data_IF_822837501461
#
_entry.id   IF_822837501461
#
_cell.length_a   1.000
_cell.length_b   1.000
_cell.length_c   1.000
_cell.angle_alpha   90.00
_cell.angle_beta   90.00
_cell.angle_gamma   90.00
#
_symmetry.space_group_name_H-M   'P 1'
#
loop_
_entity.id
_entity.type
_entity.pdbx_description
1 polymer ?
#
# COMPACT_ATOMS: atom_id res chain seq x y z
N UNK A 1 -20.26 -9.09 23.99
CA UNK A 1 -20.96 -10.36 23.59
C UNK A 1 -21.82 -10.20 22.15
N UNK A 2 -21.07 -10.20 21.01
CA UNK A 2 -21.12 -10.42 19.86
C UNK A 2 -22.48 -11.42 19.68
N UNK A 3 -22.95 -11.73 19.00
CA UNK A 3 -24.02 -12.81 18.37
C UNK A 3 -23.86 -12.71 16.62
N UNK A 4 -23.71 -13.79 16.64
CA UNK A 4 -24.03 -14.22 14.24
C UNK A 4 -25.72 -13.48 14.39
N UNK A 5 -25.85 -13.27 12.85
CA UNK A 5 -27.17 -13.38 12.62
C UNK A 5 -28.27 -14.33 13.23
N UNK A 6 -27.54 -15.75 13.49
CA UNK A 6 -28.07 -17.13 13.38
C UNK A 6 -28.62 -17.36 15.03
N UNK A 7 -27.79 -16.44 16.08
CA UNK A 7 -27.95 -16.23 17.35
C UNK A 7 -27.06 -16.70 18.23
N UNK A 8 -26.07 -17.27 17.61
CA UNK A 8 -24.89 -17.93 18.10
C UNK A 8 -24.11 -17.37 18.60
N UNK A 9 -23.64 -17.78 20.03
CA UNK A 9 -22.54 -17.11 20.64
C UNK A 9 -21.42 -16.83 19.92
N UNK A 10 -20.53 -16.38 19.36
CA UNK A 10 -19.25 -16.17 19.19
C UNK A 10 -18.50 -16.36 20.35
N UNK A 11 -18.16 -16.72 20.74
CA UNK A 11 -16.74 -17.07 21.74
C UNK A 11 -15.74 -16.37 21.24
N UNK A 12 -15.17 -15.01 21.79
CA UNK A 12 -13.86 -14.18 21.30
C UNK A 12 -12.54 -15.11 21.76
N UNK A 13 -12.80 -16.23 21.12
CA UNK A 13 -11.55 -16.81 21.14
C UNK A 13 -10.30 -17.28 20.28
N UNK A 14 -9.95 -16.06 20.27
CA UNK A 14 -8.76 -15.29 19.19
C UNK A 14 -7.92 -15.14 20.10
N UNK A 15 -7.77 -15.74 21.35
CA UNK A 15 -6.39 -15.94 22.24
C UNK A 15 -5.03 -16.58 21.12
N UNK A 16 -4.73 -16.58 19.85
CA UNK A 16 -4.21 -17.42 19.42
C UNK A 16 -2.69 -16.85 19.55
N UNK A 17 -1.81 -17.79 20.58
CA UNK A 17 -0.35 -17.24 20.44
C UNK A 17 0.30 -16.58 19.04
N UNK A 18 0.47 -15.36 19.03
CA UNK A 18 0.96 -15.06 18.10
C UNK A 18 2.57 -15.83 17.84
N UNK A 19 3.45 -16.72 16.75
CA UNK A 19 4.41 -16.95 17.09
C UNK A 19 5.73 -16.20 17.30
N UNK A 20 6.26 -16.29 18.59
CA UNK A 20 7.32 -15.65 18.43
C UNK A 20 8.49 -15.47 17.51
N UNK A 21 9.09 -14.29 17.33
CA UNK A 21 9.67 -14.46 16.37
C UNK A 21 10.98 -15.13 16.42
N UNK A 22 11.39 -15.85 15.79
CA UNK A 22 12.74 -16.91 16.11
C UNK A 22 13.88 -16.24 16.32
N UNK A 23 14.08 -15.02 16.11
CA UNK A 23 15.35 -13.96 16.26
C UNK A 23 15.09 -12.80 17.57
N UNK A 24 15.55 -12.78 18.59
CA UNK A 24 16.07 -11.27 19.14
C UNK A 24 15.60 -10.30 18.55
N UNK A 25 14.81 -9.35 17.67
CA UNK A 25 14.88 -8.18 17.12
C UNK A 25 14.27 -6.56 17.86
N UNK A 26 16.17 -5.97 18.72
CA UNK A 26 15.70 -5.11 19.38
C UNK A 26 14.66 -3.85 19.14
N UNK A 27 13.40 -4.34 19.13
CA UNK A 27 12.47 -3.34 19.46
C UNK A 27 12.20 -3.26 20.71
N UNK A 28 11.41 -2.22 20.61
CA UNK A 28 10.87 -2.20 22.04
C UNK A 28 9.28 -1.93 21.94
N UNK A 29 8.13 -3.01 22.53
CA UNK A 29 7.17 -3.69 22.09
C UNK A 29 6.82 -3.36 20.74
N UNK A 30 7.14 -4.01 19.89
CA UNK A 30 7.07 -3.90 18.64
C UNK A 30 7.39 -2.91 17.65
N UNK A 31 7.75 -1.62 18.48
CA UNK A 31 8.27 -0.78 17.79
C UNK A 31 10.06 -0.04 17.64
N UNK A 32 10.28 0.35 16.35
CA UNK A 32 11.72 0.48 16.61
C UNK A 32 12.12 2.07 16.90
N UNK A 33 11.47 2.55 17.00
CA UNK A 33 11.35 4.40 17.90
C UNK A 33 10.10 4.38 18.47
N UNK A 34 9.87 4.11 19.44
CA UNK A 34 8.42 4.71 20.39
C UNK A 34 8.02 5.65 20.81
N UNK A 35 9.22 6.24 21.34
CA UNK A 35 9.28 7.80 21.70
C UNK A 35 9.46 9.12 21.24
N UNK A 36 9.04 8.75 19.76
CA UNK A 36 9.22 9.80 18.86
C UNK A 36 7.70 10.41 18.23
N UNK A 37 7.25 11.58 17.55
CA UNK A 37 6.42 11.67 17.59
C UNK A 37 5.30 10.88 16.01
N UNK A 38 6.22 10.06 15.19
CA UNK A 38 6.05 9.45 14.39
C UNK A 38 6.56 8.03 14.25
N UNK A 39 6.37 7.22 15.61
CA UNK A 39 6.74 6.35 16.00
C UNK A 39 7.33 5.29 14.39
N UNK A 40 8.03 4.06 14.61
CA UNK A 40 8.76 3.50 13.46
C UNK A 40 8.14 1.63 13.87
N UNK A 41 6.87 1.60 13.08
CA UNK A 41 7.16 -0.10 13.54
C UNK A 41 7.85 -1.08 13.25
N UNK A 42 8.19 -2.00 14.35
CA UNK A 42 8.96 -3.53 13.91
C UNK A 42 8.25 -3.98 12.65
N UNK A 43 9.18 -4.73 11.61
CA UNK A 43 8.60 -5.14 10.05
C UNK A 43 8.28 -6.72 10.79
N UNK A 44 8.86 -7.17 11.70
CA UNK A 44 8.82 -8.29 12.09
C UNK A 44 7.24 -8.72 13.32
N UNK A 45 7.23 -7.57 13.93
CA UNK A 45 5.93 -7.43 15.27
C UNK A 45 4.85 -7.10 14.70
N UNK A 46 4.68 -6.26 13.90
CA UNK A 46 4.11 -5.35 13.19
C UNK A 46 3.91 -5.00 11.49
N UNK A 47 3.83 -6.34 10.82
CA UNK A 47 4.15 -6.18 9.83
C UNK A 47 3.12 -5.02 8.89
N UNK A 48 1.57 -5.60 9.49
CA UNK A 48 0.49 -4.65 8.25
C UNK A 48 0.67 -3.03 8.82
N UNK A 49 1.29 -2.77 10.15
CA UNK A 49 2.01 -0.99 10.22
C UNK A 49 2.83 -0.94 9.44
N UNK A 50 4.11 -1.67 9.47
CA UNK A 50 5.57 -1.30 8.70
C UNK A 50 5.48 -1.48 7.16
N UNK A 51 4.35 -1.99 6.67
CA UNK A 51 3.71 -2.00 5.32
C UNK A 51 2.97 -1.16 5.17
N UNK A 52 3.36 0.18 4.99
CA UNK A 52 2.84 0.92 4.48
C UNK A 52 2.21 0.48 2.74
N UNK A 53 0.95 0.10 2.45
CA UNK A 53 0.43 0.00 1.38
C UNK A 53 0.87 1.11 0.31
N UNK A 54 1.89 1.09 -0.81
CA UNK A 54 2.67 1.95 -1.69
C UNK A 54 1.00 2.79 -2.47
N UNK A 55 0.92 3.96 -2.24
CA UNK A 55 0.09 4.55 -2.86
C UNK A 55 -0.38 3.77 -4.54
N UNK A 56 -1.86 3.40 -4.02
CA UNK A 56 -2.25 2.51 -5.43
C UNK A 56 -2.08 3.61 -6.63
N UNK A 57 -1.17 3.36 -8.09
CA UNK A 57 -1.05 3.50 -9.12
C UNK A 57 -2.29 4.34 -9.73
N UNK A 58 -2.52 5.23 -9.15
CA UNK A 58 -3.55 6.53 -9.47
C UNK A 58 -3.77 5.99 -11.23
N UNK A 59 -4.87 5.32 -11.54
CA UNK A 59 -5.69 5.72 -13.32
C UNK A 59 -5.71 6.28 -13.80
N UNK A 60 -4.89 7.15 -15.08
CA UNK A 60 -4.96 8.17 -15.88
C UNK A 60 -5.97 8.58 -16.80
N UNK A 61 -6.52 9.73 -15.95
CA UNK A 61 -7.92 10.14 -16.50
C UNK A 61 -8.29 10.23 -17.69
N UNK A 62 -9.08 10.17 -17.87
CA UNK A 62 -9.55 10.49 -20.18
C UNK A 62 -9.20 11.53 -20.31
N UNK A 63 -9.19 12.29 -19.88
CA UNK A 63 -8.55 13.86 -20.37
C UNK A 63 -6.58 13.81 -20.82
N UNK A 64 -5.88 13.19 -19.60
CA UNK A 64 -4.55 12.82 -19.96
C UNK A 64 -4.33 11.89 -20.87
N UNK A 65 -4.97 10.86 -21.03
CA UNK A 65 -4.78 9.85 -22.12
C UNK A 65 -5.04 10.90 -23.79
N UNK A 66 -6.11 11.41 -23.66
CA UNK A 66 -6.55 12.16 -24.64
C UNK A 66 -5.45 13.65 -25.47
N UNK A 67 -4.58 13.84 -24.14
CA UNK A 67 -3.76 15.14 -23.89
C UNK A 67 -2.29 14.61 -24.55
N UNK A 68 -2.39 13.25 -24.16
CA UNK A 68 -0.80 12.77 -25.28
C UNK A 68 -0.66 11.88 -26.10
N UNK A 69 -2.17 11.30 -26.54
CA UNK A 69 -2.68 10.80 -27.58
C UNK A 69 -2.48 12.22 -28.65
N UNK A 70 -2.81 13.45 -28.40
CA UNK A 70 -3.02 14.29 -29.53
C UNK A 70 -1.36 15.24 -29.10
N UNK A 71 -0.96 14.98 -28.25
CA UNK A 71 0.84 15.35 -28.22
C UNK A 71 1.57 14.21 -29.50
N UNK A 72 1.05 12.99 -29.41
CA UNK A 72 1.72 11.85 -29.76
C UNK A 72 1.47 12.02 -31.39
N UNK A 73 0.28 12.46 -31.78
CA UNK A 73 -0.02 12.67 -33.27
C UNK A 73 0.39 13.85 -34.39
N UNK A 74 0.46 14.82 -33.27
CA UNK A 74 0.96 16.31 -33.58
C UNK A 74 3.15 16.18 -33.80
N UNK A 75 3.36 15.36 -33.10
CA UNK A 75 4.62 15.35 -32.95
C UNK A 75 5.17 13.97 -34.02
N UNK A 76 4.37 12.99 -34.52
CA UNK A 76 4.47 12.44 -35.50
C UNK A 76 4.51 12.92 -37.33
N UNK A 77 3.58 14.20 -37.27
CA UNK A 77 3.11 14.72 -38.23
C UNK A 77 4.22 15.89 -38.48
N UNK A 78 4.97 16.38 -37.35
CA UNK A 78 5.92 17.31 -37.20
C UNK A 78 7.17 16.56 -37.76
N UNK A 79 7.93 14.96 -38.06
CA UNK A 79 8.64 14.46 -38.60
C UNK A 79 8.33 13.82 -39.90
N UNK A 80 7.31 13.53 -39.87
CA UNK A 80 6.88 13.28 -41.28
C UNK A 80 6.81 14.36 -42.44
N UNK A 81 6.45 15.87 -42.10
CA UNK A 81 6.44 16.70 -42.76
C UNK A 81 7.81 17.19 -42.85
N UNK A 82 8.91 16.47 -41.90
CA UNK A 82 10.50 17.05 -42.42
C UNK A 82 11.35 15.82 -43.37
N UNK A 83 10.43 14.66 -43.49
CA UNK A 83 11.06 13.56 -44.21
C UNK A 83 10.58 13.75 -45.86
N UNK A 84 10.03 14.95 -46.42
CA UNK A 84 10.22 14.79 -47.54
C UNK A 84 10.63 15.67 -48.45
N UNK A 85 11.85 15.36 -48.85
CA UNK A 85 12.44 16.10 -49.73
C UNK A 85 11.95 16.36 -50.80
#
# INVERSE_FOLDING_TARGET
MRRDPTGELLDDEDDTPHPSPARPHHCHRGWQQYDVDNPVPCPVCKPNLAHRPLPEPRHPRQDEINRRGIALCRAALRTRTRSHP
#
